data_IF_727529630158
#
_entry.id   IF_727529630158
#
_cell.length_a   1.000
_cell.length_b   1.000
_cell.length_c   1.000
_cell.angle_alpha   90.00
_cell.angle_beta   90.00
_cell.angle_gamma   90.00
#
_symmetry.space_group_name_H-M   'P 1'
#
loop_
_entity.id
_entity.type
_entity.pdbx_description
1 polymer ?
#
# COMPACT_ATOMS: atom_id res chain seq x y z
N UNK A 1 20.18 -11.22 4.63
CA UNK A 1 18.66 -11.35 4.95
C UNK A 1 17.73 -10.98 3.98
N UNK A 2 16.27 -11.56 4.34
CA UNK A 2 15.31 -11.57 3.62
C UNK A 2 14.48 -10.58 2.86
N UNK A 3 14.04 -10.31 1.67
CA UNK A 3 13.83 -9.05 1.06
C UNK A 3 12.81 -8.25 2.42
N UNK A 4 11.63 -8.84 3.20
CA UNK A 4 10.40 -8.21 3.61
C UNK A 4 10.82 -8.89 5.26
N UNK A 5 12.28 -8.13 5.63
CA UNK A 5 13.03 -8.30 6.86
C UNK A 5 11.88 -8.01 7.96
N UNK A 6 10.74 -7.66 7.77
CA UNK A 6 10.04 -6.71 8.89
C UNK A 6 8.96 -7.59 9.25
N UNK A 7 8.74 -8.73 8.07
CA UNK A 7 7.22 -9.92 8.13
C UNK A 7 8.13 -10.61 9.17
N UNK A 8 7.13 -11.69 10.12
CA UNK A 8 7.39 -13.04 10.57
C UNK A 8 6.44 -13.74 10.06
N UNK A 9 6.43 -15.04 10.50
CA UNK A 9 6.06 -16.64 10.02
C UNK A 9 4.29 -16.39 9.84
N UNK A 10 3.87 -15.33 11.54
CA UNK A 10 2.52 -14.74 11.57
C UNK A 10 2.06 -14.29 10.95
N UNK A 11 2.49 -13.18 9.87
CA UNK A 11 2.01 -12.51 9.28
C UNK A 11 2.09 -12.92 7.46
N UNK A 12 0.32 -12.87 6.98
CA UNK A 12 -0.06 -13.92 5.98
C UNK A 12 -0.05 -12.23 4.88
N UNK A 13 0.45 -12.28 3.94
CA UNK A 13 0.54 -11.27 2.85
C UNK A 13 0.70 -12.24 1.43
N UNK A 14 -0.61 -10.93 0.41
CA UNK A 14 -0.59 -11.22 -0.91
C UNK A 14 -0.50 -10.11 -1.52
N UNK A 15 -0.36 -10.65 -2.78
CA UNK A 15 0.43 -9.46 -3.53
C UNK A 15 0.12 -10.02 -5.22
N UNK A 16 -0.47 -8.96 -6.03
CA UNK A 16 -0.51 -9.33 -7.25
C UNK A 16 0.87 -9.84 -8.38
N UNK A 17 1.40 -8.33 -8.35
CA UNK A 17 2.35 -8.53 -9.46
C UNK A 17 3.95 -8.57 -8.28
N UNK A 18 5.00 -8.57 -9.15
CA UNK A 18 6.55 -8.27 -8.76
C UNK A 18 7.25 -6.77 -9.44
N UNK A 19 7.88 -6.22 -8.73
CA UNK A 19 8.09 -4.66 -8.60
C UNK A 19 9.90 -5.05 -8.47
N UNK A 20 10.32 -4.71 -9.51
CA UNK A 20 11.86 -4.75 -9.46
C UNK A 20 12.59 -2.93 -8.72
N UNK A 21 12.93 -3.35 -7.39
CA UNK A 21 13.24 -2.17 -7.01
C UNK A 21 15.04 -1.39 -7.37
N UNK A 22 14.73 -0.22 -7.36
CA UNK A 22 15.99 0.61 -7.65
C UNK A 22 15.67 0.77 -9.84
N UNK A 23 15.05 -0.09 -10.41
CA UNK A 23 14.74 -0.21 -11.89
C UNK A 23 14.44 0.86 -12.08
N UNK A 24 14.43 1.43 -13.49
CA UNK A 24 13.31 2.79 -14.02
C UNK A 24 12.13 2.26 -14.94
N UNK A 25 11.43 2.96 -15.52
CA UNK A 25 10.38 1.73 -16.31
C UNK A 25 10.62 1.58 -17.61
N UNK A 26 11.84 1.17 -17.37
CA UNK A 26 12.26 0.07 -18.94
C UNK A 26 12.42 -1.77 -18.10
N UNK A 27 12.55 -1.53 -17.06
CA UNK A 27 12.16 -2.62 -15.62
C UNK A 27 11.00 -3.64 -15.98
N UNK A 28 9.53 -2.91 -17.07
CA UNK A 28 8.36 -3.63 -17.34
C UNK A 28 7.20 -2.85 -16.89
N UNK A 29 6.30 -3.34 -17.18
CA UNK A 29 5.03 -2.81 -16.75
C UNK A 29 4.86 -2.85 -15.89
N UNK A 30 4.93 -3.77 -14.43
CA UNK A 30 4.71 -3.91 -12.95
C UNK A 30 5.26 -2.57 -12.66
N UNK A 31 6.32 -1.93 -13.03
CA UNK A 31 7.35 -1.04 -12.91
C UNK A 31 7.10 0.44 -13.09
N UNK A 32 6.48 0.34 -14.13
CA UNK A 32 5.87 1.53 -14.91
C UNK A 32 4.14 1.95 -14.32
N UNK A 33 3.84 0.40 -13.40
CA UNK A 33 2.35 1.39 -13.52
C UNK A 33 2.52 1.43 -11.84
N UNK A 34 3.70 0.98 -11.13
CA UNK A 34 3.71 1.81 -9.27
C UNK A 34 4.80 3.24 -9.45
N UNK A 35 5.47 3.41 -10.74
CA UNK A 35 6.19 4.64 -10.72
C UNK A 35 5.11 5.41 -10.75
N UNK A 36 4.19 5.56 -12.05
CA UNK A 36 2.77 6.17 -12.41
C UNK A 36 1.98 6.51 -11.03
N UNK A 37 1.41 5.14 -10.03
CA UNK A 37 0.75 5.28 -9.34
C UNK A 37 1.32 6.38 -8.30
N UNK A 38 2.71 6.66 -7.89
CA UNK A 38 3.37 6.88 -7.27
C UNK A 38 3.84 8.35 -7.62
N UNK A 39 3.16 9.14 -8.54
CA UNK A 39 3.20 10.57 -8.73
C UNK A 39 2.66 11.34 -7.80
N UNK A 40 3.33 12.43 -7.45
CA UNK A 40 2.92 13.22 -6.37
C UNK A 40 1.77 14.16 -6.86
N UNK A 41 1.19 14.79 -5.74
CA UNK A 41 0.41 15.97 -6.69
C UNK A 41 0.63 16.93 -6.79
N UNK A 42 1.81 17.49 -6.43
CA UNK A 42 2.75 18.44 -7.16
C UNK A 42 3.09 18.47 -7.86
N UNK A 43 3.64 17.12 -8.17
CA UNK A 43 3.80 17.02 -10.04
C UNK A 43 2.90 17.11 -10.78
N UNK A 44 2.07 16.70 -10.46
CA UNK A 44 0.33 16.69 -11.24
C UNK A 44 -0.03 18.19 -11.74
N UNK A 45 0.57 19.11 -10.77
CA UNK A 45 -0.05 20.65 -10.77
C UNK A 45 1.43 20.63 -11.74
N UNK A 46 2.64 20.79 -11.75
CA UNK A 46 3.40 21.25 -12.65
C UNK A 46 3.02 20.83 -13.81
N UNK A 47 2.95 19.50 -14.39
CA UNK A 47 2.81 18.53 -15.68
C UNK A 47 1.00 18.02 -15.51
N UNK A 48 0.57 18.85 -16.31
CA UNK A 48 -0.79 18.28 -15.97
C UNK A 48 -1.14 16.66 -16.92
N UNK A 49 -0.21 16.45 -17.41
CA UNK A 49 -0.33 15.38 -18.67
C UNK A 49 -0.10 14.01 -17.46
N UNK A 50 0.89 14.33 -16.18
CA UNK A 50 0.83 13.53 -15.20
C UNK A 50 -0.17 12.74 -14.17
N UNK A 51 -0.97 13.51 -14.23
CA UNK A 51 -2.37 13.13 -13.88
C UNK A 51 -3.08 12.50 -14.63
N UNK A 52 -3.36 12.35 -16.24
CA UNK A 52 -3.56 11.14 -16.86
C UNK A 52 -2.87 9.81 -16.51
N UNK A 53 -1.36 9.34 -16.76
CA UNK A 53 -0.98 8.53 -16.18
C UNK A 53 -1.50 8.12 -14.89
N UNK A 54 -1.37 8.54 -13.68
CA UNK A 54 -1.97 8.17 -12.42
C UNK A 54 -2.95 7.80 -12.83
N UNK A 55 -4.05 8.21 -13.13
CA UNK A 55 -5.14 8.01 -13.00
C UNK A 55 -5.17 6.56 -13.93
N UNK A 56 -5.05 6.42 -15.12
CA UNK A 56 -4.55 5.24 -16.15
C UNK A 56 -4.34 3.51 -14.63
N UNK A 57 -3.35 4.19 -14.09
CA UNK A 57 -1.96 3.47 -12.95
C UNK A 57 -3.56 3.07 -12.03
N UNK A 58 -4.24 4.07 -11.46
CA UNK A 58 -5.31 2.97 -10.35
C UNK A 58 -6.20 2.69 -10.89
N UNK A 59 -6.53 3.14 -12.45
CA UNK A 59 -7.90 2.29 -13.32
C UNK A 59 -7.45 0.56 -13.24
N UNK A 60 -6.00 0.73 -13.81
CA UNK A 60 -5.38 -0.70 -13.71
C UNK A 60 -5.44 -2.00 -12.69
N UNK A 61 -4.67 -0.91 -11.50
CA UNK A 61 -4.60 -1.30 -10.06
C UNK A 61 -5.88 -2.18 -10.02
N UNK A 62 -6.97 -1.05 -10.00
CA UNK A 62 -8.73 -1.36 -9.73
C UNK A 62 -8.89 -2.70 -10.27
N UNK A 63 -8.62 -2.33 -11.58
CA UNK A 63 -9.21 -3.91 -12.60
C UNK A 63 -8.71 -5.15 -11.94
N UNK A 64 -7.31 -5.26 -12.07
CA UNK A 64 -6.97 -6.00 -11.38
C UNK A 64 -7.11 -6.54 -9.80
N UNK A 65 -7.18 -5.92 -8.66
CA UNK A 65 -7.74 -5.98 -8.00
C UNK A 65 -9.19 -6.63 -7.93
N UNK A 66 -10.13 -5.89 -8.51
CA UNK A 66 -11.11 -6.38 -8.81
C UNK A 66 -11.25 -8.00 -9.18
N UNK A 67 -10.27 -8.72 -10.36
CA UNK A 67 -10.79 -9.46 -11.11
C UNK A 67 -10.01 -10.46 -9.88
N UNK A 68 -9.22 -10.38 -9.34
CA UNK A 68 -8.25 -11.29 -8.19
C UNK A 68 -9.52 -11.38 -7.34
N UNK A 69 -10.27 -10.86 -6.90
CA UNK A 69 -11.04 -11.36 -5.23
C UNK A 69 -12.66 -11.27 -5.97
N UNK A 70 -12.67 -11.24 -6.30
CA UNK A 70 -14.64 -11.25 -7.26
C UNK A 70 -15.59 -10.54 -6.06
N UNK A 71 -16.61 -10.44 -6.85
CA UNK A 71 -17.65 -10.02 -5.82
C UNK A 71 -17.99 -10.41 -4.31
N UNK A 72 -18.22 -11.86 -4.52
CA UNK A 72 -18.63 -12.66 -3.71
C UNK A 72 -17.07 -12.79 -2.29
N UNK A 73 -16.21 -12.30 -2.90
CA UNK A 73 -15.35 -12.75 -2.13
C UNK A 73 -14.93 -11.04 -1.26
N UNK A 74 -14.93 -10.25 -1.95
CA UNK A 74 -14.55 -8.72 -1.64
C UNK A 74 -15.86 -7.99 -0.49
N UNK A 75 -17.33 -8.57 -0.72
CA UNK A 75 -18.44 -8.14 -0.19
C UNK A 75 -18.93 -9.20 1.27
N UNK A 76 -17.57 -9.84 1.09
CA UNK A 76 -17.56 -11.01 2.53
C UNK A 76 -17.78 -9.95 3.92
N UNK A 77 -16.34 -11.17 4.82
CA UNK A 77 -16.34 -10.17 5.80
C UNK A 77 -14.84 -10.13 5.84
N UNK A 78 -14.79 -8.62 5.02
CA UNK A 78 -13.79 -8.47 4.75
C UNK A 78 -14.07 -6.56 5.39
N UNK A 79 -12.93 -6.08 6.00
CA UNK A 79 -12.87 -4.51 5.86
C UNK A 79 -11.59 -3.96 5.34
N UNK A 80 -11.46 -3.18 4.45
CA UNK A 80 -10.33 -3.19 3.70
C UNK A 80 -9.48 -1.49 4.44
N UNK A 81 -8.12 -1.64 4.68
CA UNK A 81 -7.99 -0.45 5.69
C UNK A 81 -6.83 0.24 4.50
N UNK A 82 -6.68 1.01 3.90
CA UNK A 82 -5.62 1.53 3.00
C UNK A 82 -4.33 2.18 3.96
N UNK A 83 -3.23 1.45 3.50
CA UNK A 83 -2.30 2.39 4.38
C UNK A 83 -2.06 3.70 3.55
N UNK A 84 -2.12 5.00 4.61
CA UNK A 84 -1.97 6.48 4.27
C UNK A 84 -0.51 6.51 3.65
N UNK A 85 -0.70 7.50 2.93
CA UNK A 85 0.58 8.00 2.50
C UNK A 85 1.87 9.09 3.01
N UNK A 86 2.93 8.74 3.06
CA UNK A 86 3.63 9.50 4.19
C UNK A 86 3.61 11.34 4.26
N UNK A 87 2.38 11.64 3.83
CA UNK A 87 1.84 13.19 4.27
C UNK A 87 0.62 13.01 4.62
N UNK A 88 0.69 13.95 5.59
CA UNK A 88 -0.71 13.84 6.59
C UNK A 88 -1.87 14.57 5.36
N UNK A 89 -3.01 14.41 5.84
CA UNK A 89 -4.16 15.21 5.66
C UNK A 89 -3.91 16.54 5.72
N UNK A 90 -4.19 17.11 4.60
CA UNK A 90 -3.93 18.96 4.25
C UNK A 90 -2.66 19.31 3.74
N UNK A 91 -1.80 18.12 3.68
CA UNK A 91 -0.50 18.67 2.66
C UNK A 91 -0.62 18.52 1.27
N UNK A 92 -0.19 19.77 0.94
CA UNK A 92 0.12 19.62 -1.20
C UNK A 92 0.05 18.97 -1.69
N UNK A 93 0.98 17.49 -1.05
CA UNK A 93 1.01 16.34 -1.46
C UNK A 93 0.35 15.24 -1.21
N UNK A 94 -0.63 15.59 0.12
CA UNK A 94 -1.23 13.95 0.16
C UNK A 94 -1.86 13.68 -1.12
N UNK A 95 -1.58 11.96 -0.69
CA UNK A 95 -1.73 11.39 -1.78
C UNK A 95 -2.51 9.68 -1.65
N UNK A 96 -4.03 9.72 -1.38
CA UNK A 96 -4.87 8.80 -1.04
C UNK A 96 -4.60 7.72 -2.26
N UNK A 97 -3.94 7.27 -2.80
CA UNK A 97 -3.61 6.34 -4.27
C UNK A 97 -4.60 4.98 -3.87
N UNK A 98 -4.30 4.66 -2.34
CA UNK A 98 -4.56 3.23 -1.99
C UNK A 98 -6.07 3.11 -1.88
N UNK A 99 -6.47 4.64 -1.11
CA UNK A 99 -8.26 4.54 -1.11
C UNK A 99 -8.56 4.89 -2.32
N UNK A 100 -7.92 5.38 -3.24
CA UNK A 100 -8.68 5.53 -5.04
C UNK A 100 -8.71 4.31 -5.20
N UNK A 101 -7.61 3.38 -5.50
CA UNK A 101 -7.73 2.47 -6.19
C UNK A 101 -9.03 1.21 -5.44
N UNK A 102 -8.71 1.09 -4.30
CA UNK A 102 -9.88 0.11 -3.14
C UNK A 102 -10.96 0.67 -3.72
N UNK A 103 -11.65 2.06 -3.55
CA UNK A 103 -13.30 2.85 -4.13
C UNK A 103 -13.46 2.64 -5.63
N UNK A 104 -12.34 2.42 -6.63
CA UNK A 104 -12.04 2.11 -7.70
C UNK A 104 -12.81 0.59 -8.35
N UNK A 105 -11.57 -0.13 -7.52
CA UNK A 105 -11.85 -1.56 -7.75
C UNK A 105 -13.63 -2.45 -7.42
N UNK A 106 -14.03 -1.61 -6.02
CA UNK A 106 -15.39 -2.19 -5.77
C UNK A 106 -16.13 -1.08 -5.82
N UNK A 107 -16.25 -0.31 -6.87
CA UNK A 107 -17.40 0.70 -7.56
C UNK A 107 -18.52 -0.43 -7.81
N UNK A 108 -19.89 -0.39 -6.86
CA UNK A 108 -20.85 -0.98 -7.47
C UNK A 108 -20.89 -1.98 -6.67
N UNK A 109 -19.92 -2.56 -5.76
CA UNK A 109 -20.01 -3.37 -4.80
C UNK A 109 -20.10 -3.00 -3.34
N UNK A 110 -20.80 -3.88 -3.04
CA UNK A 110 -21.04 -3.58 -1.00
C UNK A 110 -20.28 -4.02 -0.31
N UNK A 111 -18.52 -3.71 -0.59
CA UNK A 111 -17.51 -3.48 0.28
C UNK A 111 -17.34 -2.46 1.12
N UNK A 112 -16.56 -3.33 2.16
CA UNK A 112 -16.56 -2.42 3.34
C UNK A 112 -14.95 -1.55 3.41
N UNK A 113 -14.49 -0.60 2.73
CA UNK A 113 -13.43 0.59 3.22
C UNK A 113 -13.62 1.48 3.87
N UNK A 114 -12.50 1.43 4.65
CA UNK A 114 -12.25 2.13 6.11
C UNK A 114 -11.04 2.98 5.93
N UNK A 115 -10.76 4.44 5.41
CA UNK A 115 -9.41 4.89 5.54
C UNK A 115 -9.22 5.52 6.30
N UNK A 116 -9.30 4.43 7.94
CA UNK A 116 -9.01 4.85 9.60
C UNK A 116 -7.17 5.11 9.62
N UNK A 117 -6.73 5.13 9.10
CA UNK A 117 -5.22 5.07 9.31
C UNK A 117 -5.06 6.13 8.95
N UNK A 118 -4.40 6.94 9.29
CA UNK A 118 -3.69 8.30 9.19
C UNK A 118 -2.17 8.63 9.47
N UNK A 119 -1.59 9.85 9.44
CA UNK A 119 -0.53 10.62 9.59
C UNK A 119 -0.54 11.39 10.08
N UNK A 120 0.47 11.42 11.27
CA UNK A 120 -0.17 13.27 12.64
C UNK A 120 0.71 14.60 11.96
N UNK A 121 1.94 13.94 11.42
CA UNK A 121 2.96 14.70 10.85
C UNK A 121 3.23 14.26 9.47
N UNK A 122 3.78 14.89 8.75
CA UNK A 122 4.89 14.64 7.32
C UNK A 122 5.60 13.97 8.07
N UNK A 123 5.76 12.70 6.95
CA UNK A 123 7.42 12.09 7.28
C UNK A 123 7.86 12.41 6.23
N UNK A 124 9.52 12.79 6.39
CA UNK A 124 10.45 12.62 5.61
C UNK A 124 10.66 12.11 4.59
N UNK A 125 10.54 12.06 2.90
CA UNK A 125 10.73 10.80 1.93
C UNK A 125 11.78 10.11 2.60
N UNK A 126 11.70 8.52 2.44
CA UNK A 126 12.52 7.84 2.69
C UNK A 126 14.15 7.96 1.91
N UNK A 127 13.96 8.66 0.58
CA UNK A 127 14.97 8.86 -0.33
C UNK A 127 16.20 10.20 0.12
N UNK A 128 15.77 10.93 1.15
CA UNK A 128 16.87 12.18 1.27
C UNK A 128 17.13 11.70 2.97
N UNK A 129 17.06 10.85 3.32
CA UNK A 129 17.70 10.59 4.79
C UNK A 129 18.16 9.13 4.65
N UNK A 130 20.24 9.17 5.03
CA UNK A 130 20.70 7.73 5.35
C UNK A 130 19.86 7.00 5.97
N UNK A 131 19.29 7.56 7.28
CA UNK A 131 18.44 6.66 8.18
C UNK A 131 17.01 6.55 8.05
N UNK A 132 16.64 5.25 7.55
CA UNK A 132 15.18 5.20 7.16
C UNK A 132 15.07 4.91 8.51
N UNK A 133 13.30 5.50 8.53
CA UNK A 133 12.60 5.15 9.58
C UNK A 133 12.38 4.23 10.42
N UNK A 134 12.59 4.01 11.57
CA UNK A 134 12.29 2.47 12.00
C UNK A 134 11.01 2.69 11.88
N UNK A 135 10.83 0.79 12.89
CA UNK A 135 9.57 0.64 13.42
C UNK A 135 8.69 1.75 14.23
N UNK A 136 9.44 2.38 15.57
CA UNK A 136 9.17 2.83 16.61
C UNK A 136 8.54 4.43 16.00
N UNK A 137 9.48 4.92 15.26
CA UNK A 137 9.24 6.31 13.79
C UNK A 137 7.84 6.02 13.30
N UNK A 138 7.78 5.16 12.61
CA UNK A 138 6.47 4.97 12.31
C UNK A 138 5.19 5.04 12.75
N UNK A 139 5.57 3.87 14.13
CA UNK A 139 3.98 3.79 14.89
C UNK A 139 4.05 5.22 15.44
N UNK A 140 4.96 6.36 15.95
CA UNK A 140 4.73 7.34 16.67
C UNK A 140 4.15 8.65 16.14
N UNK A 141 4.10 8.18 14.06
CA UNK A 141 3.58 9.13 13.34
C UNK A 141 2.21 9.05 13.00
N UNK A 142 1.90 7.25 13.37
CA UNK A 142 0.46 7.28 12.65
C UNK A 142 -0.60 6.50 13.74
N UNK A 143 -1.64 6.59 13.47
CA UNK A 143 -2.19 6.57 14.04
C UNK A 143 -3.98 6.24 13.43
N UNK A 144 -4.39 5.27 14.32
CA UNK A 144 -5.95 4.72 13.81
C UNK A 144 -7.05 5.90 14.02
N UNK A 145 -8.09 6.52 13.71
CA UNK A 145 -8.81 7.28 13.30
C UNK A 145 -10.13 6.50 13.52
N UNK A 146 -11.34 7.04 14.76
CA UNK A 146 -12.14 6.96 15.13
C UNK A 146 -13.26 6.08 13.65
N UNK A 147 -13.15 5.09 13.62
CA UNK A 147 -14.23 4.37 12.35
C UNK A 147 -15.16 4.73 12.96
N UNK A 148 -16.54 5.19 11.62
CA UNK A 148 -18.26 5.48 11.74
C UNK A 148 -18.23 4.24 12.04
N UNK A 149 -17.79 2.69 11.54
CA UNK A 149 -18.47 1.60 11.58
C UNK A 149 -17.33 0.55 12.21
N UNK A 150 -18.15 -0.45 12.90
CA UNK A 150 -17.08 -1.62 13.41
C UNK A 150 -16.84 -2.47 12.20
N UNK A 151 -15.42 -2.39 12.35
CA UNK A 151 -14.48 -3.05 11.62
C UNK A 151 -15.23 -5.14 11.68
N UNK A 152 -15.15 -5.64 10.46
CA UNK A 152 -15.61 -7.01 10.08
C UNK A 152 -14.26 -7.63 10.65
N UNK A 153 -14.55 -8.93 11.34
CA UNK A 153 -14.33 -9.80 11.57
C UNK A 153 -11.94 -10.07 10.94
N UNK A 154 -12.57 -10.20 9.86
CA UNK A 154 -11.16 -9.83 8.62
C UNK A 154 -11.06 -8.50 8.42
N UNK A 155 -9.60 -8.15 8.73
CA UNK A 155 -9.63 -6.80 8.26
C UNK A 155 -8.01 -7.22 7.45
N UNK A 156 -8.02 -6.28 5.78
CA UNK A 156 -7.45 -6.72 5.35
C UNK A 156 -6.23 -4.93 4.61
N UNK A 157 -5.44 -4.75 4.79
CA UNK A 157 -4.39 -4.01 4.72
C UNK A 157 -3.92 -3.76 3.64
N UNK A 158 -4.47 -3.06 3.50
CA UNK A 158 -4.23 -2.47 1.96
C UNK A 158 -2.88 -1.56 0.94
N UNK A 159 -1.82 -1.80 0.69
CA UNK A 159 -0.66 -0.89 0.16
C UNK A 159 -0.36 -1.09 -1.37
N UNK A 160 0.69 -0.23 -2.03
CA UNK A 160 1.07 -0.45 -3.21
C UNK A 160 2.20 -1.18 -3.59
N UNK A 161 2.60 -1.41 -2.49
CA UNK A 161 4.30 -1.74 -2.53
C UNK A 161 4.71 -2.96 -1.21
N UNK A 162 4.53 -3.83 -1.21
CA UNK A 162 5.89 -4.45 -0.03
C UNK A 162 6.54 -4.55 -0.56
N UNK A 163 7.32 -3.28 0.80
CA UNK A 163 8.80 -3.94 0.59
C UNK A 163 9.27 -4.00 1.73
N UNK A 164 9.71 -3.78 2.69
CA UNK A 164 10.54 -4.16 4.47
C UNK A 164 9.02 -5.14 4.90
N UNK A 165 7.94 -4.61 4.61
CA UNK A 165 7.03 -4.83 5.39
C UNK A 165 6.75 -4.08 6.56
N UNK A 166 7.41 -2.82 6.77
CA UNK A 166 7.17 -2.09 7.96
C UNK A 166 6.16 -1.44 8.14
N UNK A 167 5.45 -0.85 7.11
CA UNK A 167 4.24 -0.32 7.02
C UNK A 167 3.26 -1.08 7.45
N UNK A 168 3.13 -2.71 6.87
CA UNK A 168 2.10 -3.22 7.03
C UNK A 168 2.21 -3.84 8.52
N UNK A 169 3.06 -3.51 9.44
CA UNK A 169 3.79 -4.16 10.87
C UNK A 169 3.31 -3.32 11.30
N UNK A 170 3.52 -2.16 11.14
CA UNK A 170 2.59 -0.73 12.07
C UNK A 170 0.95 -1.04 12.17
N UNK A 171 0.94 -0.93 10.86
CA UNK A 171 -0.77 -0.93 10.79
C UNK A 171 -1.24 -2.49 11.66
N UNK A 172 -0.51 -2.81 10.74
CA UNK A 172 -1.09 -4.44 12.12
C UNK A 172 -1.16 -4.24 13.18
N UNK A 173 0.05 -3.56 14.28
CA UNK A 173 -0.13 -3.52 15.62
C UNK A 173 -1.03 -2.27 15.59
N UNK A 174 -1.31 -1.36 15.30
CA UNK A 174 -2.27 -0.66 15.77
C UNK A 174 -3.68 -1.35 15.84
N UNK A 175 -4.12 -1.62 14.18
CA UNK A 175 -5.30 -2.36 14.34
C UNK A 175 -5.91 -3.55 15.85
N UNK A 176 -4.33 -4.31 15.41
CA UNK A 176 -4.75 -5.31 16.60
C UNK A 176 -4.87 -4.79 17.75
N UNK A 177 -4.61 -3.60 17.94
CA UNK A 177 -5.00 -2.88 19.57
C UNK A 177 -5.83 -2.60 19.84
N UNK A 178 -6.40 -2.17 18.32
CA UNK A 178 -8.08 -1.26 18.28
C UNK A 178 -9.37 -2.77 18.48
N UNK A 179 -8.38 -3.59 17.52
CA UNK A 179 -9.46 -5.06 17.63
C UNK A 179 -9.14 -6.22 17.64
N UNK A 180 -8.65 -6.83 18.91
CA UNK A 180 -7.78 -7.63 18.87
C UNK A 180 -8.11 -8.68 18.71
N UNK A 181 -9.73 -9.57 18.61
CA UNK A 181 -9.80 -10.56 17.97
C UNK A 181 -9.87 -11.00 16.41
N UNK A 182 -9.69 -9.52 15.64
CA UNK A 182 -9.88 -9.63 14.48
C UNK A 182 -8.40 -10.34 13.64
N UNK A 183 -8.69 -11.35 12.48
CA UNK A 183 -7.37 -11.72 11.54
C UNK A 183 -6.92 -10.80 10.69
N UNK A 184 -5.81 -10.36 10.64
CA UNK A 184 -5.53 -8.90 9.78
C UNK A 184 -4.64 -9.92 8.48
N UNK A 185 -4.80 -9.48 7.79
CA UNK A 185 -4.23 -9.94 5.96
C UNK A 185 -3.17 -8.39 5.87
N UNK A 186 -2.20 -8.70 4.96
CA UNK A 186 -2.04 -7.70 3.47
C UNK A 186 -2.32 -8.10 2.30
N UNK A 187 -2.13 -7.00 1.52
CA UNK A 187 -2.73 -7.58 0.27
C UNK A 187 -1.92 -6.09 -0.59
N UNK A 188 -1.55 -6.31 -1.58
CA UNK A 188 -0.37 -5.21 -2.14
C UNK A 188 -0.93 -5.50 -3.52
N UNK A 189 -0.42 -4.42 -4.15
CA UNK A 189 -0.25 -4.23 -5.83
C UNK A 189 0.66 -5.32 -6.54
N UNK A 190 1.99 -5.07 -5.71
CA UNK A 190 3.07 -5.13 -5.85
C UNK A 190 4.29 -5.61 -4.63
N UNK A 191 4.58 -6.87 -4.96
CA UNK A 191 5.84 -7.51 -3.62
C UNK A 191 7.31 -6.42 -4.65
N UNK A 192 8.28 -5.88 -3.46
CA UNK A 192 9.06 -5.91 -4.28
C UNK A 192 10.25 -6.86 -3.95
N UNK A 193 11.18 -7.23 -5.33
CA UNK A 193 11.86 -7.67 -5.58
C UNK A 193 13.12 -7.36 -5.98
N UNK A 194 14.21 -7.85 -5.26
CA UNK A 194 15.65 -7.07 -5.37
C UNK A 194 16.38 -8.21 -5.94
N UNK A 195 16.73 -8.44 -6.98
CA UNK A 195 17.99 -9.02 -7.88
C UNK A 195 18.72 -9.86 -6.88
N UNK A 196 18.81 -10.77 -6.31
CA UNK A 196 19.96 -11.65 -6.09
C UNK A 196 20.62 -12.48 -6.98
N UNK A 197 22.78 -11.28 -6.79
CA UNK A 197 23.58 -12.11 -7.80
C UNK A 197 23.49 -13.00 -8.42
N UNK A 198 22.39 -13.61 -8.97
CA UNK A 198 22.20 -15.42 -9.44
C UNK A 198 22.59 -15.23 -10.31
N UNK A 199 22.94 -14.32 -11.20
CA UNK A 199 23.71 -14.65 -12.51
C UNK A 199 25.03 -15.04 -12.61
N UNK A 200 25.43 -16.00 -11.61
CA UNK A 200 26.90 -16.59 -11.58
C UNK A 200 26.68 -17.85 -11.70
N UNK A 201 25.43 -18.22 -12.09
CA UNK A 201 25.06 -20.16 -11.90
C UNK A 201 24.99 -20.41 -13.27
N UNK A 202 25.16 -19.74 -14.49
CA UNK A 202 25.64 -20.74 -15.35
C UNK A 202 27.22 -20.58 -16.49
N UNK A 203 27.73 -21.85 -15.57
CA UNK A 203 28.62 -22.38 -16.77
C UNK A 203 28.94 -23.97 -16.29
#
# INVERSE_FOLDING_TARGET
MGEHFSLDAGDTCFYIWEYAARKNYAAGPTNQLIKNLKIKPGEMAKMPTRRHYKQQAIGHAAKALRALLGQQTAEGQYSFVPVPSSKAIGDADHDDRSTQVLERAFRGWNCDVQPILRVRHNMQADHESADRMTFDDLLAVTEVFASMKPLRPTIVIFDDVLNSGKHFKVAKSLLSTANPTATILGLFIARCTRENDSDFAEL
#
